data_IF_864802757083
#
_entry.id   IF_864802757083
#
_cell.length_a   1.000
_cell.length_b   1.000
_cell.length_c   1.000
_cell.angle_alpha   90.00
_cell.angle_beta   90.00
_cell.angle_gamma   90.00
#
_symmetry.space_group_name_H-M   'P 1'
#
loop_
_entity.id
_entity.type
_entity.pdbx_description
1 polymer ?
#
# COMPACT_ATOMS: atom_id res chain seq x y z
N UNK A 1 -23.37 -49.44 28.21
CA UNK A 1 -22.80 -49.75 26.74
C UNK A 1 -23.49 -48.13 25.97
N UNK A 2 -22.89 -46.93 26.33
CA UNK A 2 -22.02 -46.23 25.96
C UNK A 2 -21.74 -45.79 24.60
N UNK A 3 -21.83 -44.29 24.71
CA UNK A 3 -22.04 -43.17 23.46
C UNK A 3 -22.05 -43.49 21.94
N UNK A 4 -21.97 -42.78 21.57
CA UNK A 4 -21.37 -41.57 20.78
C UNK A 4 -22.72 -40.17 20.21
N UNK A 5 -22.49 -39.42 20.80
CA UNK A 5 -23.11 -37.94 20.20
C UNK A 5 -21.98 -37.58 19.80
N UNK A 6 -22.11 -37.53 17.90
CA UNK A 6 -20.92 -36.83 17.50
C UNK A 6 -21.24 -35.16 17.37
N UNK A 7 -20.63 -34.63 17.99
CA UNK A 7 -20.36 -33.05 18.21
C UNK A 7 -19.88 -32.92 16.94
N UNK A 8 -20.81 -32.29 15.87
CA UNK A 8 -20.06 -31.81 14.57
C UNK A 8 -19.27 -30.44 15.07
N UNK A 9 -18.10 -30.31 15.85
CA UNK A 9 -17.00 -29.41 15.82
C UNK A 9 -16.55 -29.14 14.53
N UNK A 10 -17.20 -27.91 14.44
CA UNK A 10 -15.99 -26.97 12.81
C UNK A 10 -15.06 -27.14 12.80
N UNK A 11 -15.34 -27.89 11.05
CA UNK A 11 -14.04 -28.49 10.21
C UNK A 11 -13.06 -26.66 10.29
N UNK A 12 -12.28 -26.45 10.97
CA UNK A 12 -10.83 -25.94 10.88
C UNK A 12 -10.32 -26.43 9.79
N UNK A 13 -10.55 -25.61 8.42
CA UNK A 13 -9.65 -25.98 7.73
C UNK A 13 -8.36 -25.32 8.08
N UNK A 14 -7.48 -26.15 8.22
CA UNK A 14 -6.15 -25.73 8.30
C UNK A 14 -5.76 -24.99 7.30
N UNK A 15 -6.14 -23.77 7.43
CA UNK A 15 -5.06 -22.73 7.01
C UNK A 15 -4.25 -22.27 7.70
N UNK A 16 -3.20 -22.72 7.64
CA UNK A 16 -2.01 -22.50 8.83
C UNK A 16 -1.85 -20.85 8.20
N UNK A 17 -2.83 -20.07 9.19
CA UNK A 17 -1.85 -19.01 10.24
C UNK A 17 -0.83 -18.86 10.76
N UNK A 18 0.48 -18.90 9.65
CA UNK A 18 1.75 -19.34 10.10
C UNK A 18 1.74 -17.64 11.18
N UNK A 19 2.17 -18.02 12.41
CA UNK A 19 1.91 -16.47 13.25
C UNK A 19 3.73 -16.31 12.66
N UNK A 20 3.94 -14.91 12.52
CA UNK A 20 5.45 -14.37 12.33
C UNK A 20 5.75 -14.10 14.25
N UNK A 21 5.59 -14.85 15.14
CA UNK A 21 5.90 -14.71 16.23
C UNK A 21 6.94 -15.05 17.01
N UNK A 22 8.08 -14.52 17.74
CA UNK A 22 8.98 -15.41 18.15
C UNK A 22 9.41 -14.72 19.57
N UNK A 23 9.66 -16.20 20.51
CA UNK A 23 9.79 -15.64 21.58
C UNK A 23 11.19 -15.44 21.91
N UNK A 24 11.16 -13.46 23.06
CA UNK A 24 12.32 -12.92 23.32
C UNK A 24 13.03 -14.33 23.86
N UNK A 25 13.12 -14.78 24.18
CA UNK A 25 13.96 -16.00 25.23
C UNK A 25 14.58 -16.45 24.54
N UNK A 26 14.51 -17.35 23.05
CA UNK A 26 14.67 -17.93 22.13
C UNK A 26 15.59 -17.23 21.30
N UNK A 27 15.33 -15.79 21.23
CA UNK A 27 16.58 -14.79 20.60
C UNK A 27 17.37 -14.21 21.35
N UNK A 28 17.22 -14.29 23.06
CA UNK A 28 18.14 -14.07 23.73
C UNK A 28 19.19 -15.56 24.78
N UNK A 29 18.86 -16.66 23.65
CA UNK A 29 20.03 -17.96 23.98
C UNK A 29 20.46 -17.89 22.83
N UNK A 30 20.52 -17.30 21.70
CA UNK A 30 21.25 -17.10 20.48
C UNK A 30 21.80 -15.64 20.87
N UNK A 31 22.06 -14.89 21.86
CA UNK A 31 22.67 -13.53 21.47
C UNK A 31 24.10 -13.24 20.85
N UNK A 32 23.90 -12.11 19.79
CA UNK A 32 25.14 -11.92 18.85
C UNK A 32 24.76 -12.12 17.50
N UNK A 33 24.13 -13.73 17.60
CA UNK A 33 23.99 -14.25 16.17
C UNK A 33 22.71 -14.19 15.90
N UNK A 34 22.64 -14.08 13.99
CA UNK A 34 21.49 -13.80 13.38
C UNK A 34 21.02 -14.53 13.27
N UNK A 35 19.42 -14.62 13.67
CA UNK A 35 18.57 -15.86 13.31
C UNK A 35 17.64 -15.37 12.22
N UNK A 36 17.91 -16.45 11.35
CA UNK A 36 17.79 -16.57 9.73
C UNK A 36 16.26 -17.02 9.91
N UNK A 37 15.03 -16.52 9.21
CA UNK A 37 14.07 -17.18 8.65
C UNK A 37 13.72 -16.82 6.93
N UNK A 38 12.60 -17.51 6.73
CA UNK A 38 11.66 -17.81 5.69
C UNK A 38 10.85 -18.53 5.63
N UNK A 39 10.00 -17.16 5.91
CA UNK A 39 8.14 -17.80 5.96
C UNK A 39 7.62 -17.22 4.96
N UNK A 40 6.09 -17.90 4.20
CA UNK A 40 4.96 -17.35 3.68
C UNK A 40 4.25 -17.42 4.39
N UNK A 41 3.05 -16.13 4.41
CA UNK A 41 1.77 -15.60 5.31
C UNK A 41 0.90 -15.46 4.64
N UNK A 42 -0.22 -15.94 4.98
CA UNK A 42 -1.81 -15.48 4.29
C UNK A 42 -2.20 -14.15 4.96
N UNK A 43 -2.45 -12.86 4.99
CA UNK A 43 -2.56 -11.72 5.37
C UNK A 43 -3.56 -11.32 4.17
N UNK A 44 -4.47 -11.95 3.12
CA UNK A 44 -5.33 -11.52 2.16
C UNK A 44 -6.07 -10.66 3.32
N UNK A 45 -6.92 -11.36 4.11
CA UNK A 45 -8.47 -10.95 4.87
C UNK A 45 -7.87 -9.74 5.92
N UNK A 46 -6.68 -9.49 6.39
CA UNK A 46 -6.17 -8.30 7.30
C UNK A 46 -5.93 -6.97 6.53
N UNK A 47 -5.59 -7.42 5.24
CA UNK A 47 -5.11 -6.44 4.60
C UNK A 47 -6.63 -5.67 3.66
N UNK A 48 -7.61 -6.25 3.20
CA UNK A 48 -8.70 -5.78 2.73
C UNK A 48 -9.51 -5.49 3.92
N UNK A 49 -9.54 -5.53 5.28
CA UNK A 49 -10.30 -4.88 6.24
C UNK A 49 -9.95 -3.79 6.60
N UNK A 50 -8.32 -3.27 6.38
CA UNK A 50 -7.61 -2.33 6.61
C UNK A 50 -7.89 -1.46 5.45
N UNK A 51 -8.08 -1.88 4.48
CA UNK A 51 -8.33 -0.60 2.88
C UNK A 51 -9.07 -1.86 1.81
N UNK A 52 -10.16 -0.88 1.50
CA UNK A 52 -11.51 -1.86 1.10
C UNK A 52 -11.12 -1.54 -0.95
N UNK A 53 -9.75 -1.24 -0.89
CA UNK A 53 -9.48 -1.47 -2.33
C UNK A 53 -8.74 -1.65 -3.04
N UNK A 54 -8.19 -2.82 -1.78
CA UNK A 54 -7.14 -4.24 -2.09
C UNK A 54 -8.53 -5.47 -2.83
N UNK A 55 -8.21 -5.57 -3.50
CA UNK A 55 -9.53 -7.08 -4.34
C UNK A 55 -8.77 -8.43 -3.97
N UNK A 56 -7.50 -8.63 -3.88
CA UNK A 56 -6.90 -9.79 -3.86
C UNK A 56 -5.37 -9.59 -3.20
N UNK A 57 -4.96 -10.53 -2.76
CA UNK A 57 -3.50 -10.39 -2.39
C UNK A 57 -2.70 -11.70 -1.77
N UNK A 58 -1.99 -12.32 -2.95
CA UNK A 58 -0.99 -13.37 -2.72
C UNK A 58 -0.29 -13.59 -1.70
N UNK A 59 0.41 -14.78 -1.40
CA UNK A 59 1.08 -14.92 -0.54
C UNK A 59 1.88 -14.03 -0.18
N UNK A 60 2.68 -13.70 1.17
CA UNK A 60 3.56 -13.02 1.04
C UNK A 60 4.35 -13.83 1.71
N UNK A 61 5.64 -13.44 1.02
CA UNK A 61 6.73 -14.28 1.23
C UNK A 61 7.87 -13.30 1.56
N UNK A 62 8.56 -13.39 3.28
CA UNK A 62 9.13 -12.64 4.08
C UNK A 62 10.29 -13.96 4.34
N UNK A 63 11.49 -12.72 4.10
CA UNK A 63 13.10 -13.73 4.03
C UNK A 63 14.05 -12.54 4.95
N UNK A 64 14.76 -12.92 5.89
CA UNK A 64 15.52 -11.88 6.54
C UNK A 64 15.78 -12.49 7.76
N UNK A 65 16.67 -11.89 8.53
CA UNK A 65 17.21 -12.39 10.09
C UNK A 65 16.74 -11.23 11.06
N UNK A 66 16.60 -11.86 12.83
CA UNK A 66 16.64 -11.32 13.76
C UNK A 66 17.88 -11.06 14.44
N UNK A 67 18.43 -10.15 15.17
CA UNK A 67 19.37 -9.93 15.75
C UNK A 67 19.43 -9.53 17.45
N UNK A 68 19.53 -10.16 18.27
CA UNK A 68 19.17 -9.68 19.83
C UNK A 68 20.60 -9.15 20.05
N UNK A 69 20.83 -7.46 20.65
CA UNK A 69 21.96 -6.85 20.98
C UNK A 69 21.55 -5.65 21.99
N UNK A 70 22.42 -5.55 23.43
CA UNK A 70 21.65 -4.57 23.74
C UNK A 70 20.66 -4.54 24.42
N UNK A 71 19.80 -5.36 24.80
CA UNK A 71 18.58 -5.26 25.36
C UNK A 71 17.39 -4.75 24.27
N UNK A 72 17.84 -5.28 23.00
CA UNK A 72 16.68 -4.80 21.63
C UNK A 72 17.14 -5.99 20.39
N UNK A 73 16.21 -6.12 19.43
CA UNK A 73 16.13 -6.80 18.99
C UNK A 73 16.01 -6.42 17.22
N UNK A 74 17.10 -6.46 16.73
CA UNK A 74 16.78 -5.41 15.11
C UNK A 74 16.30 -6.88 14.06
N UNK A 75 15.24 -6.49 13.46
CA UNK A 75 14.64 -7.34 12.24
C UNK A 75 14.81 -6.41 11.29
N UNK A 76 15.64 -7.40 10.40
CA UNK A 76 16.20 -7.09 9.18
C UNK A 76 15.47 -8.46 7.62
N UNK A 77 14.36 -7.48 6.88
CA UNK A 77 14.04 -8.59 6.24
C UNK A 77 13.26 -8.17 5.07
N UNK A 78 13.14 -9.01 3.92
CA UNK A 78 12.34 -8.78 2.88
C UNK A 78 11.28 -9.02 2.14
N UNK A 79 10.62 -8.53 1.92
CA UNK A 79 8.79 -9.31 1.76
C UNK A 79 9.08 -8.69 0.29
N UNK A 80 8.27 -10.08 -0.62
CA UNK A 80 7.55 -10.12 -1.76
C UNK A 80 6.22 -10.77 -1.79
N UNK A 81 5.34 -9.72 -2.55
CA UNK A 81 3.70 -10.15 -2.85
C UNK A 81 3.06 -9.69 -3.89
N UNK A 82 2.30 -10.36 -4.53
CA UNK A 82 1.28 -9.42 -6.24
C UNK A 82 0.10 -9.16 -4.83
N UNK A 83 -0.31 -7.58 -5.21
CA UNK A 83 -1.54 -7.42 -4.96
C UNK A 83 -2.57 -6.89 -6.16
N UNK A 84 -3.34 -7.31 -5.95
CA UNK A 84 -4.76 -6.89 -7.04
C UNK A 84 -5.60 -5.54 -6.71
N UNK A 85 -5.31 -4.26 -7.44
CA UNK A 85 -5.82 -3.23 -6.99
C UNK A 85 -6.95 -2.56 -8.49
N UNK A 86 -7.84 -2.14 -8.61
CA UNK A 86 -8.02 -1.68 -9.61
C UNK A 86 -7.72 -0.44 -10.04
N UNK A 87 -7.42 0.30 -11.50
CA UNK A 87 -6.90 0.94 -12.11
C UNK A 87 -7.66 1.97 -11.80
N UNK A 88 -7.21 3.06 -11.86
CA UNK A 88 -7.62 4.62 -11.08
C UNK A 88 -8.33 5.22 -12.45
N UNK A 89 -8.19 5.17 -13.51
CA UNK A 89 -8.50 5.17 -14.68
C UNK A 89 -10.15 4.54 -15.15
N UNK A 90 -9.61 2.87 -15.10
CA UNK A 90 -10.37 2.00 -15.99
C UNK A 90 -11.25 1.17 -14.91
N UNK A 91 -11.22 1.44 -14.02
CA UNK A 91 -11.32 0.50 -12.72
C UNK A 91 -10.97 -0.77 -13.16
N UNK A 92 -10.37 -1.52 -13.98
CA UNK A 92 -10.18 -2.85 -14.47
C UNK A 92 -9.07 -3.58 -13.41
N UNK A 93 -8.83 -4.52 -12.34
CA UNK A 93 -8.27 -4.99 -12.06
C UNK A 93 -6.74 -5.29 -12.44
N UNK A 94 -5.41 -5.04 -12.14
CA UNK A 94 -4.57 -4.74 -12.38
C UNK A 94 -3.90 -5.37 -11.14
N UNK A 95 -2.56 -6.60 -11.16
CA UNK A 95 -1.66 -7.04 -10.81
C UNK A 95 -0.49 -6.14 -10.30
N UNK A 96 -0.31 -5.61 -8.78
CA UNK A 96 0.97 -5.03 -8.83
C UNK A 96 1.85 -5.39 -8.19
N UNK A 97 2.89 -6.08 -8.30
CA UNK A 97 3.96 -6.91 -7.47
C UNK A 97 4.62 -5.69 -6.66
N UNK A 98 4.74 -6.47 -5.44
CA UNK A 98 5.70 -5.56 -4.36
C UNK A 98 6.67 -5.56 -3.92
N UNK A 99 8.12 -5.50 -3.50
CA UNK A 99 9.16 -6.27 -3.58
C UNK A 99 9.43 -4.89 -2.05
N UNK A 100 9.59 -5.08 -1.05
CA UNK A 100 10.04 -4.14 0.17
C UNK A 100 11.08 -4.32 0.63
N UNK A 101 11.71 -3.85 1.24
CA UNK A 101 13.14 -3.94 2.38
C UNK A 101 12.31 -3.44 3.73
N UNK A 102 12.50 -4.14 5.11
CA UNK A 102 11.95 -3.72 6.00
C UNK A 102 12.89 -3.72 7.21
N UNK A 103 13.05 -2.67 7.84
CA UNK A 103 14.19 -2.74 8.73
C UNK A 103 13.43 -1.85 10.45
N UNK A 104 13.38 -2.63 11.30
CA UNK A 104 12.93 -1.93 12.24
C UNK A 104 13.70 -2.69 13.39
N UNK A 105 13.75 -1.67 15.22
CA UNK A 105 14.06 -2.00 16.59
C UNK A 105 13.25 -2.21 17.26
N UNK A 106 13.42 -3.07 17.81
CA UNK A 106 12.18 -3.79 19.07
C UNK A 106 13.10 -3.62 20.32
N UNK A 107 12.92 -2.79 21.32
CA UNK A 107 13.67 -2.37 22.19
C UNK A 107 12.28 -2.88 23.61
N UNK A 108 13.61 -3.43 24.50
CA UNK A 108 12.40 -3.71 25.91
C UNK A 108 12.60 -2.31 26.73
N UNK A 109 13.36 -1.22 25.98
CA UNK A 109 12.52 0.20 27.03
C UNK A 109 13.15 0.91 25.93
N UNK A 110 12.04 2.36 25.72
CA UNK A 110 12.76 3.24 24.90
C UNK A 110 13.59 4.10 24.94
N UNK A 111 13.97 4.79 26.33
CA UNK A 111 14.58 5.34 27.14
C UNK A 111 16.22 4.54 27.09
N UNK A 112 16.35 3.12 27.50
CA UNK A 112 17.80 2.33 26.80
C UNK A 112 18.35 2.69 25.65
N UNK A 113 17.35 2.71 24.50
CA UNK A 113 17.25 2.52 23.28
C UNK A 113 17.73 3.94 23.03
N UNK A 114 17.48 5.05 23.24
CA UNK A 114 17.58 7.12 23.05
C UNK A 114 19.37 7.13 23.73
N UNK A 115 19.68 6.44 24.67
CA UNK A 115 21.13 6.26 25.00
C UNK A 115 22.12 5.49 24.31
N UNK A 116 21.82 5.10 23.15
CA UNK A 116 22.98 4.37 22.42
C UNK A 116 23.26 5.44 21.33
N UNK A 117 22.77 6.33 21.25
CA UNK A 117 22.51 7.43 19.97
C UNK A 117 23.21 6.58 18.62
N UNK A 118 22.08 5.56 18.30
CA UNK A 118 21.95 4.60 17.03
C UNK A 118 20.70 5.25 16.02
N UNK A 119 20.86 4.97 15.18
CA UNK A 119 20.41 5.71 13.85
C UNK A 119 19.98 4.78 13.63
N UNK A 120 18.29 4.26 14.23
CA UNK A 120 17.78 3.40 13.77
C UNK A 120 15.84 4.56 13.06
N UNK A 121 15.80 4.29 11.96
CA UNK A 121 14.75 4.67 11.53
C UNK A 121 13.09 4.68 12.05
N UNK A 122 12.93 3.42 12.79
CA UNK A 122 12.50 2.96 13.45
C UNK A 122 12.01 2.06 14.57
N UNK A 123 11.66 2.55 16.14
CA UNK A 123 12.08 1.77 17.20
C UNK A 123 10.71 1.65 17.69
N UNK A 124 10.25 0.50 17.74
CA UNK A 124 9.32 0.32 18.49
C UNK A 124 9.74 -0.39 19.81
N UNK A 125 8.71 -0.03 21.28
CA UNK A 125 8.67 -0.75 22.56
C UNK A 125 8.45 -2.24 22.20
N UNK A 126 8.32 -2.98 22.89
CA UNK A 126 8.52 -4.37 23.55
C UNK A 126 6.75 -4.67 23.74
N UNK A 127 6.05 -5.44 22.78
CA UNK A 127 4.39 -5.65 23.78
C UNK A 127 4.54 -7.03 24.15
N UNK A 128 5.44 -7.01 25.59
CA UNK A 128 5.54 -8.78 25.97
C UNK A 128 6.61 -9.22 25.69
N UNK A 129 6.46 -10.36 26.13
CA UNK A 129 7.87 -11.06 25.96
C UNK A 129 7.84 -11.88 24.19
N UNK A 130 7.26 -11.05 23.12
CA UNK A 130 7.03 -12.20 21.85
C UNK A 130 7.77 -10.66 20.77
N UNK A 131 8.24 -11.16 19.99
CA UNK A 131 8.60 -10.27 18.38
C UNK A 131 7.69 -10.58 17.29
N UNK A 132 6.44 -10.09 17.68
CA UNK A 132 5.39 -10.19 16.50
C UNK A 132 5.87 -9.22 15.42
N UNK A 133 6.55 -9.54 13.66
CA UNK A 133 6.62 -8.77 12.55
C UNK A 133 5.47 -8.86 11.69
N UNK A 134 4.46 -8.99 11.92
CA UNK A 134 2.85 -9.34 11.40
C UNK A 134 2.84 -8.38 11.15
N UNK A 135 2.28 -6.63 12.12
CA UNK A 135 2.09 -5.91 12.39
C UNK A 135 2.99 -5.06 11.25
N UNK A 136 4.17 -5.16 11.54
CA UNK A 136 5.05 -4.45 10.52
C UNK A 136 4.89 -4.86 9.25
N UNK A 137 4.70 -6.09 8.66
CA UNK A 137 4.54 -6.70 7.05
C UNK A 137 3.33 -5.80 6.66
N UNK A 138 2.45 -5.73 7.63
CA UNK A 138 1.02 -4.72 7.12
C UNK A 138 1.11 -3.60 6.70
N UNK A 139 1.64 -3.25 7.78
CA UNK A 139 1.83 -1.51 7.52
C UNK A 139 2.54 -1.35 6.59
N UNK A 140 3.82 -1.59 6.40
CA UNK A 140 4.86 -1.60 4.97
C UNK A 140 3.99 -1.66 3.64
N UNK A 141 3.64 -2.67 3.90
CA UNK A 141 2.39 -2.74 2.55
C UNK A 141 1.51 -1.71 2.03
N UNK A 142 1.10 -1.45 2.79
CA UNK A 142 -0.32 -0.27 3.31
C UNK A 142 0.76 1.05 2.64
N UNK A 143 1.41 0.97 3.57
CA UNK A 143 2.46 2.36 2.93
C UNK A 143 2.94 2.56 2.02
N UNK A 144 3.21 1.48 1.32
CA UNK A 144 3.68 1.52 0.00
C UNK A 144 3.06 1.41 -1.15
N UNK A 145 1.86 1.14 -0.84
CA UNK A 145 0.54 1.18 -1.98
C UNK A 145 0.75 2.07 -3.21
N UNK A 146 0.93 2.07 -4.16
CA UNK A 146 0.96 3.25 -5.35
C UNK A 146 -0.30 4.19 -5.08
N UNK A 147 -0.32 5.53 -5.52
CA UNK A 147 -1.25 6.68 -5.56
C UNK A 147 -1.68 6.33 -6.57
N UNK A 148 -0.99 5.68 -7.68
CA UNK A 148 -2.13 5.79 -9.54
C UNK A 148 -1.67 3.99 -9.54
N UNK A 149 -2.71 3.59 -10.11
CA UNK A 149 -2.88 1.99 -10.62
C UNK A 149 -3.51 2.36 -11.94
N UNK A 150 -2.14 1.91 -13.20
CA UNK A 150 -2.53 2.01 -14.38
C UNK A 150 -2.38 0.65 -14.91
N UNK A 151 -3.46 -0.09 -16.05
CA UNK A 151 -3.36 -1.16 -16.81
C UNK A 151 -2.29 -1.15 -17.54
N UNK A 152 -1.34 -2.06 -18.36
CA UNK A 152 -0.57 -1.97 -19.60
C UNK A 152 -0.58 -1.11 -20.52
N UNK A 153 -1.94 -1.17 -20.87
CA UNK A 153 -2.66 -0.49 -21.76
C UNK A 153 -2.74 1.29 -21.86
N UNK A 154 -3.36 1.87 -20.39
CA UNK A 154 -3.37 3.03 -19.85
C UNK A 154 -1.96 3.64 -19.50
N UNK A 155 -0.66 3.15 -19.57
CA UNK A 155 0.42 3.51 -19.13
C UNK A 155 1.22 3.67 -20.38
N UNK A 156 0.73 3.52 -21.79
CA UNK A 156 1.52 3.68 -22.97
C UNK A 156 0.37 4.76 -23.87
N UNK A 157 -1.34 4.46 -23.89
CA UNK A 157 -2.45 5.24 -24.17
C UNK A 157 -2.82 6.64 -23.37
N UNK A 158 -2.36 7.85 -24.02
CA UNK A 158 -2.94 9.34 -23.40
C UNK A 158 -4.89 9.53 -23.16
N UNK A 159 -5.43 8.07 -23.72
CA UNK A 159 -6.87 7.79 -24.03
C UNK A 159 -7.13 8.03 -22.45
N UNK A 160 -8.52 9.36 -22.71
CA UNK A 160 -8.85 9.07 -20.95
C UNK A 160 -10.46 8.73 -21.36
N UNK A 161 -10.43 8.41 -20.00
CA UNK A 161 -12.26 7.98 -20.22
C UNK A 161 -13.22 8.66 -20.96
N UNK A 162 -14.03 7.80 -21.35
CA UNK A 162 -14.99 8.77 -22.17
C UNK A 162 -16.65 8.11 -22.05
N UNK A 163 -18.20 8.57 -22.01
CA UNK A 163 -19.25 7.94 -22.00
C UNK A 163 -19.48 8.40 -23.52
N UNK A 164 -20.96 8.61 -23.49
CA UNK A 164 -21.84 8.84 -24.74
C UNK A 164 -22.26 10.12 -24.71
N UNK A 165 -21.79 10.75 -23.22
CA UNK A 165 -22.22 12.04 -23.55
C UNK A 165 -21.60 12.88 -22.99
N UNK A 166 -20.15 12.48 -22.32
CA UNK A 166 -19.29 12.82 -21.71
C UNK A 166 -17.81 12.42 -22.08
N UNK A 167 -16.54 13.29 -21.98
CA UNK A 167 -15.75 13.08 -22.33
C UNK A 167 -14.22 14.00 -21.26
N UNK A 168 -13.58 12.51 -21.20
CA UNK A 168 -12.46 13.33 -19.84
C UNK A 168 -11.15 13.86 -20.70
N UNK A 169 -11.37 15.95 -20.45
CA UNK A 169 -10.06 16.48 -21.61
C UNK A 169 -9.29 16.40 -20.24
N UNK A 170 -7.90 16.61 -20.56
CA UNK A 170 -6.79 17.44 -19.87
C UNK A 170 -6.85 19.02 -19.88
N UNK A 171 -6.57 19.84 -18.89
CA UNK A 171 -6.74 21.20 -18.35
C UNK A 171 -5.82 21.49 -19.38
N UNK A 172 -4.82 20.67 -19.94
CA UNK A 172 -4.09 21.19 -21.08
C UNK A 172 -4.53 21.70 -22.14
N UNK A 173 -5.23 20.56 -22.89
CA UNK A 173 -6.10 20.30 -24.09
C UNK A 173 -7.46 21.17 -24.47
N UNK A 174 -8.07 20.96 -23.06
CA UNK A 174 -9.34 21.99 -22.64
C UNK A 174 -8.71 23.84 -22.82
N UNK A 175 -7.41 24.20 -22.43
CA UNK A 175 -7.20 25.29 -22.46
C UNK A 175 -6.83 25.64 -23.74
N UNK A 176 -5.81 24.91 -24.39
CA UNK A 176 -5.72 24.84 -26.16
C UNK A 176 -7.47 25.12 -26.81
N UNK A 177 -8.41 24.26 -26.59
CA UNK A 177 -9.73 24.28 -27.43
C UNK A 177 -9.88 25.16 -26.84
N UNK A 178 -9.92 26.17 -25.53
CA UNK A 178 -10.54 27.74 -25.47
C UNK A 178 -9.65 28.56 -25.90
N UNK A 179 -8.58 28.69 -26.62
CA UNK A 179 -7.81 29.44 -27.00
C UNK A 179 -7.92 29.08 -28.60
N UNK A 180 -8.25 28.09 -29.41
CA UNK A 180 -8.86 28.24 -30.54
C UNK A 180 -9.91 28.56 -31.04
N UNK A 181 -11.06 28.34 -30.04
CA UNK A 181 -12.06 28.70 -30.08
C UNK A 181 -12.42 30.36 -29.43
N UNK A 182 -11.36 30.98 -29.33
CA UNK A 182 -11.16 32.25 -29.17
C UNK A 182 -10.97 33.06 -30.58
N UNK A 183 -10.30 32.21 -31.27
CA UNK A 183 -9.46 32.40 -32.57
C UNK A 183 -10.16 32.10 -33.81
N UNK A 184 -11.03 31.09 -33.68
CA UNK A 184 -11.67 30.57 -34.71
C UNK A 184 -13.47 30.58 -34.60
N UNK A 185 -13.88 31.30 -35.27
CA UNK A 185 -15.60 31.46 -35.01
C UNK A 185 -16.62 32.65 -34.20
N UNK A 186 -15.49 33.85 -34.59
CA UNK A 186 -16.60 34.87 -34.97
C UNK A 186 -17.88 34.87 -36.03
N UNK A 187 -19.12 34.14 -35.57
CA UNK A 187 -20.14 34.44 -36.28
C UNK A 187 -20.59 35.92 -36.88
N UNK A 188 -21.03 36.32 -37.79
CA UNK A 188 -20.62 37.54 -38.43
C UNK A 188 -21.92 38.05 -37.85
N UNK A 189 -23.49 37.09 -37.50
CA UNK A 189 -24.06 38.21 -36.67
C UNK A 189 -23.97 37.96 -35.43
N UNK A 190 -23.23 38.23 -34.13
CA UNK A 190 -22.49 38.23 -33.17
C UNK A 190 -21.63 38.99 -33.08
N UNK A 191 -21.15 39.55 -34.23
CA UNK A 191 -20.07 40.78 -34.26
C UNK A 191 -19.79 41.65 -33.36
N UNK A 192 -21.64 41.72 -33.61
CA UNK A 192 -22.23 43.51 -32.22
C UNK A 192 -21.58 43.18 -31.21
N UNK A 193 -21.84 42.06 -30.82
CA UNK A 193 -21.72 41.74 -29.01
C UNK A 193 -20.53 41.70 -28.60
N UNK A 194 -19.72 41.45 -29.70
CA UNK A 194 -17.55 41.21 -29.69
C UNK A 194 -17.80 42.74 -29.03
N UNK A 195 -17.99 43.97 -29.98
CA UNK A 195 -17.81 45.37 -29.63
C UNK A 195 -18.37 45.48 -28.14
N UNK A 196 -19.81 45.76 -27.88
CA UNK A 196 -19.94 45.78 -26.50
C UNK A 196 -18.93 45.12 -25.44
N UNK A 197 -18.86 43.76 -25.56
CA UNK A 197 -17.63 43.42 -24.26
C UNK A 197 -16.36 43.85 -24.46
N UNK A 198 -15.71 44.05 -25.16
CA UNK A 198 -14.57 45.08 -25.88
C UNK A 198 -14.68 46.21 -25.21
N UNK A 199 -15.80 46.94 -25.21
CA UNK A 199 -15.91 48.37 -24.88
C UNK A 199 -15.79 48.19 -23.18
N UNK A 200 -16.60 47.16 -22.45
CA UNK A 200 -16.95 47.05 -21.31
C UNK A 200 -15.85 47.16 -20.07
N UNK A 201 -14.63 46.34 -21.19
CA UNK A 201 -13.39 45.45 -20.30
C UNK A 201 -12.61 46.63 -20.58
N UNK A 202 -12.86 47.59 -21.33
CA UNK A 202 -11.79 48.90 -20.81
C UNK A 202 -12.75 50.26 -20.06
N UNK A 203 -13.81 49.85 -19.54
CA UNK A 203 -14.54 50.81 -18.46
C UNK A 203 -14.37 50.29 -17.51
N UNK A 204 -13.41 49.25 -16.84
CA UNK A 204 -12.39 49.31 -15.53
C UNK A 204 -11.34 50.13 -15.21
#
# INVERSE_FOLDING_TARGET
>A
MTKVFFTSIIQFVILGVMEMKWPLKELQEHRGEPYYFSRTIDRESSLMQRNNEIQAVSPIKAEGFLLYENHSVLANFRIDLTITLPSSRSLELVEVPLQLAIEEVYTESESLYLEQDKPAEVVLPLEGDEVNLVPAIEDNILLNLPLQVFTPEEMVSDEMPSGAEWEVVSEESFARKKQEEKTDQIDPRLAGLKALLEDEEKTE
#
